data_IF_451996185010
#
_entry.id   IF_451996185010
#
_cell.length_a   1.000
_cell.length_b   1.000
_cell.length_c   1.000
_cell.angle_alpha   90.00
_cell.angle_beta   90.00
_cell.angle_gamma   90.00
#
_symmetry.space_group_name_H-M   'P 1'
#
loop_
_entity.id
_entity.type
_entity.pdbx_description
1 polymer ?
#
# COMPACT_ATOMS: atom_id res chain seq x y z
N UNK A 1 11.55 10.58 -24.83
CA UNK A 1 11.43 9.56 -25.09
C UNK A 1 9.76 9.66 -25.59
N UNK A 2 9.47 9.28 -26.86
CA UNK A 2 8.02 9.17 -27.22
C UNK A 2 7.87 6.98 -26.70
N UNK A 3 6.78 6.91 -25.49
CA UNK A 3 6.75 5.55 -25.16
C UNK A 3 5.95 4.84 -26.75
N UNK A 4 4.53 5.68 -27.15
CA UNK A 4 3.69 5.37 -28.19
C UNK A 4 2.06 4.52 -27.51
N UNK A 5 1.93 3.53 -28.36
CA UNK A 5 1.02 1.89 -28.02
C UNK A 5 1.64 1.19 -27.63
N UNK A 6 0.91 0.49 -26.18
CA UNK A 6 1.60 -0.35 -25.80
C UNK A 6 1.94 -0.32 -24.25
N UNK A 7 2.76 -0.90 -23.53
CA UNK A 7 2.95 -0.83 -21.96
C UNK A 7 4.76 -0.68 -22.63
N UNK A 8 4.86 0.52 -22.45
CA UNK A 8 6.17 0.71 -22.43
C UNK A 8 7.04 1.01 -21.13
N UNK A 9 8.59 0.88 -21.31
CA UNK A 9 9.66 1.10 -20.40
C UNK A 9 10.57 2.17 -20.66
N UNK A 10 10.28 3.21 -19.54
CA UNK A 10 11.42 4.68 -19.69
C UNK A 10 12.15 4.61 -18.86
N UNK A 11 13.37 5.18 -19.11
CA UNK A 11 14.22 5.65 -17.97
C UNK A 11 14.35 7.29 -17.47
N UNK A 12 14.40 7.87 -16.22
CA UNK A 12 14.13 9.10 -16.33
C UNK A 12 15.64 9.05 -15.65
N UNK A 13 17.27 9.43 -16.08
CA UNK A 13 18.32 10.05 -15.51
C UNK A 13 19.00 11.17 -14.92
N UNK A 14 18.16 12.32 -15.62
CA UNK A 14 18.36 13.55 -15.21
C UNK A 14 17.01 14.22 -15.97
N UNK A 15 17.11 15.69 -15.10
CA UNK A 15 15.78 16.45 -15.73
C UNK A 15 15.17 17.15 -16.61
N UNK A 16 16.18 16.91 -17.69
CA UNK A 16 16.00 17.32 -18.91
C UNK A 16 15.42 16.08 -19.62
N UNK A 17 15.26 14.86 -19.08
CA UNK A 17 14.20 13.62 -19.96
C UNK A 17 12.83 14.50 -20.29
N UNK A 18 12.46 14.52 -21.37
CA UNK A 18 10.83 14.92 -21.69
C UNK A 18 10.68 13.25 -21.72
N UNK A 19 9.26 13.04 -21.46
CA UNK A 19 8.28 11.44 -21.52
C UNK A 19 7.45 12.52 -22.61
N UNK A 20 6.93 11.59 -23.25
CA UNK A 20 5.97 12.54 -24.28
C UNK A 20 4.76 10.52 -24.48
N UNK A 21 3.58 10.70 -23.83
CA UNK A 21 2.98 9.43 -24.14
C UNK A 21 2.01 9.12 -25.28
N UNK A 22 1.50 8.68 -25.73
CA UNK A 22 0.17 8.83 -26.22
C UNK A 22 -0.94 7.81 -25.82
N UNK A 23 -2.15 8.79 -25.95
CA UNK A 23 -3.61 8.58 -25.26
C UNK A 23 -4.00 7.37 -25.24
N UNK A 24 -4.69 6.26 -24.32
CA UNK A 24 -4.54 4.92 -24.05
C UNK A 24 -3.47 4.49 -24.86
N UNK A 25 -2.00 4.74 -24.02
CA UNK A 25 -0.89 4.17 -24.65
C UNK A 25 -1.39 2.29 -24.50
N UNK A 26 -1.03 2.32 -23.01
CA UNK A 26 -1.46 0.89 -22.10
C UNK A 26 -0.81 0.58 -20.61
N UNK A 27 -0.17 0.17 -19.86
CA UNK A 27 0.19 0.57 -18.57
C UNK A 27 2.18 0.62 -18.63
N UNK A 28 2.30 2.39 -18.63
CA UNK A 28 3.27 2.08 -18.95
C UNK A 28 4.14 2.69 -17.53
N UNK A 29 5.88 2.21 -17.82
CA UNK A 29 6.94 2.40 -16.32
C UNK A 29 7.89 3.12 -16.45
N UNK A 30 8.17 4.08 -15.52
CA UNK A 30 9.14 4.67 -15.00
C UNK A 30 9.94 4.66 -14.38
N UNK A 31 11.79 3.78 -14.56
CA UNK A 31 12.31 3.59 -13.62
C UNK A 31 13.03 5.20 -13.14
N UNK A 32 13.06 5.83 -12.56
CA UNK A 32 13.54 6.96 -11.65
C UNK A 32 14.33 7.21 -10.89
N UNK A 33 15.60 7.88 -11.28
CA UNK A 33 16.87 7.46 -10.07
C UNK A 33 16.68 9.52 -9.53
N UNK A 34 15.57 9.79 -9.82
CA UNK A 34 15.32 11.25 -9.14
C UNK A 34 14.06 11.40 -8.78
N UNK A 35 13.91 11.85 -7.59
CA UNK A 35 12.05 12.39 -7.29
C UNK A 35 11.58 13.16 -8.21
N UNK A 36 10.16 11.92 -8.62
CA UNK A 36 9.53 12.98 -9.88
C UNK A 36 7.88 12.64 -9.40
N UNK A 37 7.41 13.58 -10.50
CA UNK A 37 5.74 13.54 -10.13
C UNK A 37 5.12 12.91 -11.21
N UNK A 38 3.89 12.81 -11.16
CA UNK A 38 3.18 12.22 -12.59
C UNK A 38 2.28 13.24 -13.35
N UNK A 39 2.10 14.33 -12.67
CA UNK A 39 1.16 15.22 -12.56
C UNK A 39 0.83 15.94 -13.86
N UNK A 40 2.19 15.88 -14.29
CA UNK A 40 2.18 16.50 -15.89
C UNK A 40 2.26 15.33 -16.93
N UNK A 41 1.58 14.34 -16.27
CA UNK A 41 1.77 13.33 -17.39
C UNK A 41 0.77 11.84 -17.21
N UNK A 42 -0.18 12.73 -17.65
CA UNK A 42 -1.40 11.78 -17.12
C UNK A 42 -2.02 10.55 -18.11
N UNK A 43 -0.98 10.11 -18.36
CA UNK A 43 -0.61 8.65 -19.20
C UNK A 43 0.51 7.51 -18.81
N UNK A 44 0.95 8.07 -17.30
CA UNK A 44 2.06 7.29 -16.60
C UNK A 44 1.25 6.12 -15.64
N UNK A 45 1.17 5.35 -15.18
CA UNK A 45 0.72 4.89 -14.17
C UNK A 45 1.86 3.87 -13.06
N UNK A 46 2.96 3.81 -13.77
CA UNK A 46 3.77 3.01 -12.90
C UNK A 46 5.60 4.00 -12.40
N UNK A 47 5.68 4.14 -11.38
CA UNK A 47 6.68 4.77 -10.61
C UNK A 47 7.75 4.06 -9.89
N UNK A 48 7.95 3.45 -10.31
CA UNK A 48 9.94 2.16 -9.14
C UNK A 48 10.45 3.86 -9.38
N UNK A 49 11.03 3.76 -7.85
CA UNK A 49 11.77 4.44 -7.59
C UNK A 49 13.23 4.01 -7.32
N UNK A 50 14.73 4.56 -8.31
CA UNK A 50 15.31 3.51 -7.95
C UNK A 50 17.05 4.46 -7.79
N UNK A 51 17.74 4.13 -6.85
CA UNK A 51 18.62 4.88 -6.19
C UNK A 51 18.87 5.78 -5.09
N UNK A 52 18.65 7.31 -5.68
CA UNK A 52 18.65 7.84 -4.67
C UNK A 52 17.60 9.07 -4.64
N UNK A 53 16.36 8.42 -5.22
CA UNK A 53 15.00 9.33 -5.47
C UNK A 53 14.37 9.23 -3.70
N UNK A 54 13.43 10.14 -3.69
CA UNK A 54 12.87 10.43 -2.42
C UNK A 54 11.66 10.14 -1.83
N UNK A 55 11.08 10.44 -3.56
CA UNK A 55 9.67 11.01 -3.30
C UNK A 55 9.00 10.60 -4.31
N UNK A 56 7.79 10.01 -4.43
CA UNK A 56 7.33 8.96 -5.99
C UNK A 56 5.77 10.11 -5.63
N UNK A 57 5.66 10.78 -6.84
CA UNK A 57 3.79 11.56 -6.51
C UNK A 57 3.27 10.96 -7.50
N UNK A 58 2.10 10.57 -7.73
CA UNK A 58 1.19 10.09 -8.81
C UNK A 58 0.19 10.86 -9.26
N UNK A 59 -0.74 10.71 -10.16
CA UNK A 59 -1.57 11.39 -10.89
C UNK A 59 -3.32 11.41 -9.98
N UNK A 60 -3.92 11.06 -11.17
CA UNK A 60 -5.27 11.34 -10.97
C UNK A 60 -6.01 9.60 -11.47
N UNK A 61 -4.57 8.82 -12.07
CA UNK A 61 -5.22 7.64 -12.44
C UNK A 61 -4.98 6.69 -11.03
N UNK A 62 -5.24 5.40 -11.70
CA UNK A 62 -5.15 4.37 -10.60
C UNK A 62 -3.51 4.07 -10.61
N UNK A 63 -2.74 4.72 -10.39
CA UNK A 63 -0.95 4.78 -10.02
C UNK A 63 -0.11 3.05 -9.32
N UNK A 64 0.40 2.41 -9.69
CA UNK A 64 1.55 1.29 -8.81
C UNK A 64 2.77 2.31 -8.39
N UNK A 65 3.08 2.36 -7.21
CA UNK A 65 4.32 3.46 -6.50
C UNK A 65 4.96 2.58 -5.84
N UNK A 66 6.59 2.41 -6.10
CA UNK A 66 7.27 2.15 -5.08
C UNK A 66 8.24 2.89 -4.51
N UNK A 67 8.15 2.79 -3.17
CA UNK A 67 9.36 3.19 -1.97
C UNK A 67 10.87 2.39 -2.88
N UNK A 68 12.00 3.38 -2.72
CA UNK A 68 13.28 2.72 -3.16
C UNK A 68 14.09 1.58 -1.83
N UNK A 69 14.89 1.24 -2.16
CA UNK A 69 15.51 -0.27 -1.11
C UNK A 69 16.02 0.69 -0.84
N UNK A 70 16.01 1.94 0.54
CA UNK A 70 17.00 2.10 1.54
C UNK A 70 17.12 3.34 1.83
N UNK A 71 16.09 4.42 0.99
CA UNK A 71 15.67 5.56 1.46
C UNK A 71 14.13 6.00 1.75
N UNK A 72 13.97 6.78 3.33
CA UNK A 72 12.71 6.78 3.46
C UNK A 72 12.19 7.68 2.32
N UNK A 73 10.94 7.43 1.31
CA UNK A 73 10.30 7.86 0.56
C UNK A 73 8.99 8.31 0.53
N UNK A 74 8.39 9.04 0.43
CA UNK A 74 7.12 9.47 0.53
C UNK A 74 6.35 9.41 -1.05
N UNK A 75 6.22 7.63 -1.37
CA UNK A 75 4.71 7.69 -2.32
C UNK A 75 3.51 8.01 -1.78
N UNK A 76 3.23 9.40 -2.63
CA UNK A 76 1.67 10.05 -2.94
C UNK A 76 1.05 9.49 -3.78
N UNK A 77 -0.17 8.87 -3.99
CA UNK A 77 -1.21 8.33 -5.11
C UNK A 77 -1.26 9.56 -5.65
N UNK A 78 -2.64 10.97 -4.39
CA UNK A 78 -3.32 11.80 -4.98
C UNK A 78 -4.76 11.12 -5.05
N UNK A 79 -5.27 11.28 -6.69
CA UNK A 79 -6.01 11.04 -7.05
C UNK A 79 -6.46 9.23 -7.52
N UNK A 80 -7.38 8.72 -7.11
CA UNK A 80 -7.06 7.21 -7.83
C UNK A 80 -6.86 6.16 -7.45
N UNK A 81 -7.57 4.77 -7.51
CA UNK A 81 -7.18 3.57 -6.57
C UNK A 81 -5.74 3.43 -6.60
N UNK A 82 -5.00 3.86 -5.60
CA UNK A 82 -3.36 2.94 -6.37
C UNK A 82 -3.08 2.34 -5.17
N UNK A 83 -2.03 1.51 -5.80
CA UNK A 83 -0.83 0.34 -5.48
C UNK A 83 0.39 0.92 -4.86
N UNK A 84 0.31 1.20 -3.39
CA UNK A 84 2.16 1.87 -2.70
C UNK A 84 2.72 0.51 -2.12
N UNK A 85 3.97 -0.16 -2.75
CA UNK A 85 5.02 -0.67 -2.22
C UNK A 85 5.94 0.12 -1.43
N UNK A 86 5.90 -0.20 0.11
CA UNK A 86 6.84 -0.28 0.70
C UNK A 86 7.87 -1.48 1.03
N UNK A 87 9.28 -1.16 -0.04
CA UNK A 87 10.28 -1.97 0.12
C UNK A 87 11.31 -2.03 1.32
N UNK A 88 11.43 -0.74 1.57
CA UNK A 88 12.23 -0.19 3.28
C UNK A 88 11.18 0.05 4.37
N UNK A 89 12.02 0.09 5.44
CA UNK A 89 11.01 0.73 6.83
C UNK A 89 11.71 2.00 6.39
N UNK A 90 10.36 2.93 7.28
CA UNK A 90 10.40 4.30 7.73
C UNK A 90 9.93 4.81 6.35
N UNK A 91 9.31 4.37 5.86
CA UNK A 91 8.31 5.38 4.77
C UNK A 91 6.92 5.27 4.98
N UNK A 92 6.64 6.78 4.62
CA UNK A 92 5.51 7.28 4.77
C UNK A 92 4.49 7.08 3.14
N UNK A 93 3.59 5.85 3.29
CA UNK A 93 2.85 5.93 2.47
C UNK A 93 1.39 6.86 2.00
N UNK A 94 1.08 7.32 1.02
CA UNK A 94 0.12 8.42 1.20
C UNK A 94 -0.80 7.76 0.22
N UNK A 95 -1.84 7.31 0.36
CA UNK A 95 -2.55 6.84 -1.03
C UNK A 95 -3.76 8.08 -1.67
N UNK A 96 -4.11 9.32 -0.70
CA UNK A 96 -4.78 9.79 -1.44
C UNK A 96 -6.28 10.14 -1.09
N UNK A 97 -7.69 10.15 -2.51
CA UNK A 97 -8.60 9.80 -2.55
C UNK A 97 -9.13 8.64 -2.94
N UNK A 98 -10.42 7.98 -2.73
CA UNK A 98 -10.77 6.46 -3.20
C UNK A 98 -9.54 5.49 -2.57
N UNK A 99 -9.82 4.14 -2.81
CA UNK A 99 -9.82 3.00 -2.10
C UNK A 99 -7.91 2.81 -2.77
N UNK A 100 -7.46 2.99 -1.65
CA UNK A 100 -6.03 2.54 -2.13
C UNK A 100 -5.12 1.09 -1.39
N UNK A 101 -4.37 0.75 -2.25
CA UNK A 101 -3.75 -1.01 -1.25
C UNK A 101 -2.22 -0.49 -1.12
N UNK A 102 -2.03 -0.24 -0.21
CA UNK A 102 -0.85 -0.98 0.80
C UNK A 102 0.35 -1.85 0.65
N UNK A 103 1.36 -2.65 0.11
CA UNK A 103 2.09 -3.57 -0.42
C UNK A 103 3.33 -3.16 0.69
N UNK A 104 3.15 -3.71 1.92
CA UNK A 104 4.50 -4.19 2.79
C UNK A 104 5.36 -5.09 2.54
N UNK A 105 5.98 -4.73 1.41
CA UNK A 105 7.10 -6.18 0.92
C UNK A 105 8.27 -5.86 2.05
N UNK A 106 8.21 -5.68 3.18
CA UNK A 106 9.03 -5.89 4.14
C UNK A 106 8.97 -7.11 5.25
N UNK A 107 10.16 -7.97 5.45
CA UNK A 107 10.81 -8.98 5.76
C UNK A 107 10.37 -9.02 7.42
N UNK A 108 10.23 -8.07 8.11
CA UNK A 108 10.36 -8.05 9.66
C UNK A 108 9.32 -7.04 9.96
N UNK A 109 8.70 -7.82 11.41
CA UNK A 109 7.57 -6.87 12.01
C UNK A 109 7.96 -5.45 12.60
N UNK A 110 9.51 -5.39 13.01
CA UNK A 110 10.09 -4.29 13.59
C UNK A 110 10.23 -2.91 12.37
N UNK A 111 10.51 -3.26 11.11
CA UNK A 111 10.56 -2.24 9.70
C UNK A 111 9.12 -2.08 9.16
N UNK A 112 8.07 -2.69 9.23
CA UNK A 112 6.59 -2.25 9.26
C UNK A 112 6.05 -1.21 10.20
N UNK A 113 6.38 -1.52 11.06
CA UNK A 113 6.07 -0.74 12.29
C UNK A 113 6.40 0.68 12.57
N UNK A 114 7.42 0.68 11.73
CA UNK A 114 8.14 2.14 11.28
C UNK A 114 7.67 2.69 9.94
N UNK A 115 6.85 2.06 9.15
CA UNK A 115 5.87 2.50 8.09
C UNK A 115 4.42 3.43 8.26
N UNK A 116 4.38 4.36 8.37
CA UNK A 116 3.32 5.38 8.24
C UNK A 116 2.67 4.93 7.26
N UNK A 117 1.11 4.68 6.89
CA UNK A 117 0.04 5.34 6.12
C UNK A 117 -0.58 6.40 6.92
N UNK A 118 -0.14 7.58 5.96
CA UNK A 118 -0.92 8.99 6.44
C UNK A 118 -1.56 9.43 5.84
N UNK A 119 -3.12 8.67 5.75
CA UNK A 119 -4.24 8.81 5.38
C UNK A 119 -4.87 9.89 6.15
N UNK A 120 -5.65 10.51 4.86
CA UNK A 120 -7.12 11.73 5.47
C UNK A 120 -8.43 10.49 5.55
N UNK A 121 -9.54 11.39 6.14
CA UNK A 121 -10.65 10.17 6.21
C UNK A 121 -11.59 10.83 4.97
N UNK A 122 -10.44 10.78 3.51
CA UNK A 122 -10.93 10.64 2.06
C UNK A 122 -12.02 9.57 2.05
N UNK A 123 -12.73 9.89 1.07
CA UNK A 123 -13.93 8.62 0.20
C UNK A 123 -13.20 7.55 0.27
N UNK A 124 -12.33 6.65 0.62
CA UNK A 124 -12.23 5.64 0.20
C UNK A 124 -12.57 4.21 1.12
N UNK A 125 -11.91 2.80 0.34
CA UNK A 125 -11.82 1.97 1.34
C UNK A 125 -10.63 1.17 0.89
N UNK A 126 -9.54 1.25 1.53
CA UNK A 126 -8.19 1.02 1.53
C UNK A 126 -7.83 -0.09 2.71
N UNK A 127 -6.50 -1.04 2.03
CA UNK A 127 -6.44 -1.87 2.33
C UNK A 127 -4.62 -2.07 2.61
N UNK A 128 -4.27 -2.78 3.14
CA UNK A 128 -3.37 -3.17 3.92
C UNK A 128 -2.74 -4.65 3.64
N UNK A 129 -1.52 -4.84 2.66
CA UNK A 129 -1.17 -6.28 2.62
C UNK A 129 0.23 -6.32 2.99
N UNK A 130 0.57 -7.70 3.65
CA UNK A 130 2.21 -8.17 4.40
C UNK A 130 2.34 -9.43 4.44
N UNK A 131 3.57 -9.97 4.51
CA UNK A 131 4.22 -11.35 4.82
C UNK A 131 4.93 -11.11 6.33
N UNK A 132 4.82 -12.28 6.69
CA UNK A 132 5.62 -12.31 8.03
C UNK A 132 5.13 -12.12 9.32
N UNK A 133 5.13 -12.45 10.57
CA UNK A 133 5.00 -11.94 11.69
C UNK A 133 3.65 -11.54 12.20
N UNK A 134 3.74 -10.21 13.15
CA UNK A 134 2.38 -9.55 13.43
C UNK A 134 2.27 -8.22 12.41
N UNK A 135 1.17 -8.01 12.35
CA UNK A 135 0.53 -6.75 12.03
C UNK A 135 -0.55 -6.15 13.01
N UNK A 136 -0.38 -5.17 13.14
CA UNK A 136 -1.31 -4.29 14.58
C UNK A 136 -1.87 -2.56 13.51
N UNK A 137 -3.17 -2.64 13.31
CA UNK A 137 -3.80 -1.25 12.90
C UNK A 137 -3.48 -0.18 13.61
N UNK A 138 -3.79 -0.84 14.79
CA UNK A 138 -3.13 0.91 16.01
C UNK A 138 -3.51 2.16 15.64
N UNK A 139 -2.88 3.37 15.17
CA UNK A 139 -3.47 4.02 14.85
C UNK A 139 -3.45 4.60 14.02
N UNK A 140 -3.82 3.41 12.58
CA UNK A 140 -4.18 3.41 11.01
C UNK A 140 -5.48 3.68 11.25
N UNK A 141 -6.12 4.75 11.54
CA UNK A 141 -7.88 4.83 11.82
C UNK A 141 -8.68 4.10 10.44
N UNK A 142 -7.82 4.53 9.16
CA UNK A 142 -8.53 4.85 7.86
C UNK A 142 -8.27 3.93 7.07
N UNK A 143 -7.64 2.59 7.64
CA UNK A 143 -7.41 1.15 6.85
C UNK A 143 -8.62 0.58 7.41
N UNK A 144 -9.43 -0.22 6.20
CA UNK A 144 -10.64 -0.98 6.68
C UNK A 144 -10.23 -2.33 6.93
N UNK A 145 -9.30 -2.97 5.91
CA UNK A 145 -8.97 -4.04 5.20
C UNK A 145 -7.19 -4.58 5.67
N UNK A 146 -7.40 -5.25 6.18
CA UNK A 146 -5.73 -6.07 6.45
C UNK A 146 -5.94 -7.84 5.98
N UNK A 147 -4.53 -7.84 4.55
CA UNK A 147 -4.54 -9.51 4.43
C UNK A 147 -3.06 -10.12 4.78
N UNK A 148 -3.11 -11.02 5.42
CA UNK A 148 -1.61 -11.71 5.34
C UNK A 148 -1.73 -12.56 4.04
N UNK A 149 -0.49 -12.25 3.42
CA UNK A 149 -0.13 -12.83 2.41
C UNK A 149 0.44 -14.91 2.93
N UNK A 150 1.08 -14.34 3.78
CA UNK A 150 1.76 -15.70 4.17
C UNK A 150 2.82 -15.26 5.59
N UNK A 151 3.08 -16.96 6.43
CA UNK A 151 3.88 -16.13 7.85
C UNK A 151 3.37 -15.36 8.73
N UNK A 152 2.41 -15.02 8.82
CA UNK A 152 1.29 -14.21 9.67
C UNK A 152 1.09 -14.86 11.05
N UNK A 153 1.62 -14.25 12.33
CA UNK A 153 1.59 -15.04 13.36
C UNK A 153 0.15 -14.23 14.67
N UNK A 154 0.15 -12.84 13.89
CA UNK A 154 -1.00 -11.93 14.60
C UNK A 154 -1.57 -10.87 13.08
N UNK A 155 -2.41 -10.69 13.69
CA UNK A 155 -3.67 -9.72 13.01
C UNK A 155 -4.59 -8.41 14.10
N UNK A 156 -3.75 -7.52 14.27
CA UNK A 156 -4.91 -6.87 15.08
C UNK A 156 -5.57 -5.42 14.32
N UNK A 157 -6.56 -5.32 14.31
CA UNK A 157 -7.65 -4.38 14.16
C UNK A 157 -7.63 -2.58 14.85
N UNK A 158 -8.60 -1.74 14.83
CA UNK A 158 -8.34 -0.68 15.69
C UNK A 158 -9.70 -0.73 15.97
N UNK A 159 -10.64 0.57 16.09
CA UNK A 159 -11.68 0.49 16.73
C UNK A 159 -12.85 0.82 15.26
N UNK A 160 -12.37 1.07 14.19
CA UNK A 160 -13.23 0.90 13.15
C UNK A 160 -13.81 -0.20 12.68
N UNK A 161 -14.59 -0.59 12.14
CA UNK A 161 -15.05 -1.40 11.60
C UNK A 161 -13.88 -2.29 10.44
N UNK A 162 -13.28 -3.82 10.57
CA UNK A 162 -12.07 -3.87 10.29
C UNK A 162 -12.52 -5.22 9.56
N UNK A 163 -11.92 -5.42 8.41
CA UNK A 163 -11.95 -6.86 7.57
C UNK A 163 -10.40 -7.47 8.00
N UNK A 164 -10.49 -8.79 8.33
CA UNK A 164 -8.68 -9.28 8.65
C UNK A 164 -9.00 -10.59 8.30
N UNK A 165 -8.09 -10.61 7.18
CA UNK A 165 -7.76 -11.93 6.87
C UNK A 165 -6.15 -12.76 6.71
N UNK A 166 -6.84 -13.32 7.64
CA UNK A 166 -5.35 -14.59 7.84
C UNK A 166 -4.84 -14.76 6.69
N UNK A 167 -3.72 -16.20 6.47
CA UNK A 167 -2.83 -16.62 5.56
C UNK A 167 -3.69 -18.56 5.91
N UNK A 168 -2.53 -19.14 5.37
CA UNK A 168 -2.70 -20.53 5.89
C UNK A 168 -2.53 -21.38 7.00
N UNK A 169 -1.26 -20.43 7.46
CA UNK A 169 -0.70 -20.56 9.06
C UNK A 169 -1.37 -20.46 10.07
N UNK A 170 -1.06 -20.51 11.23
CA UNK A 170 -1.60 -20.22 12.77
C UNK A 170 -1.77 -19.12 12.71
N UNK A 171 -3.11 -18.15 12.66
CA UNK A 171 -3.20 -16.59 13.19
C UNK A 171 -4.05 -16.48 14.00
N UNK A 172 -3.44 -15.38 14.82
CA UNK A 172 -4.09 -14.83 15.78
C UNK A 172 -4.83 -13.71 15.68
N UNK A 173 -6.33 -13.50 15.37
CA UNK A 173 -6.78 -12.62 14.87
C UNK A 173 -7.44 -11.48 16.28
N UNK A 174 -7.46 -10.71 16.43
CA UNK A 174 -8.11 -9.74 17.10
C UNK A 174 -8.87 -7.82 16.25
N UNK A 175 -10.01 -8.33 16.24
CA UNK A 175 -10.45 -7.47 15.80
C UNK A 175 -10.80 -6.03 16.30
N UNK A 176 -11.09 -6.00 17.16
CA UNK A 176 -10.85 -4.91 18.21
C UNK A 176 -12.52 -4.14 18.91
N UNK A 177 -12.80 -2.90 18.27
CA UNK A 177 -13.90 -2.07 18.44
C UNK A 177 -13.94 -2.05 17.28
N UNK A 178 -16.03 -1.84 16.95
CA UNK A 178 -16.49 -2.20 15.87
C UNK A 178 -17.15 -3.58 15.45
N UNK A 179 -17.49 -3.53 13.89
CA UNK A 179 -18.25 -4.57 13.50
C UNK A 179 -17.30 -5.42 12.69
N UNK A 180 -15.96 -6.14 12.84
CA UNK A 180 -15.05 -6.63 12.37
C UNK A 180 -15.82 -8.11 11.86
N UNK A 181 -14.87 -8.28 10.59
CA UNK A 181 -15.36 -9.17 9.76
C UNK A 181 -14.01 -10.09 9.91
N UNK A 182 -13.61 -11.10 10.51
CA UNK A 182 -12.32 -12.29 10.78
C UNK A 182 -12.52 -13.09 10.03
N UNK A 183 -11.52 -13.38 9.51
CA UNK A 183 -11.12 -15.28 8.46
C UNK A 183 -10.57 -15.44 8.98
N UNK A 184 -9.62 -16.64 9.52
CA UNK A 184 -8.72 -17.09 9.62
C UNK A 184 -7.65 -17.60 8.66
N UNK A 185 -8.36 -17.84 7.23
CA UNK A 185 -7.88 -18.68 6.50
C UNK A 185 -7.77 -20.08 6.88
N UNK A 186 -6.34 -20.63 6.30
CA UNK A 186 -5.98 -21.85 6.46
C UNK A 186 -5.44 -21.92 7.84
N UNK A 187 -5.06 -23.24 8.29
CA UNK A 187 -4.20 -23.51 9.83
C UNK A 187 -5.23 -23.56 11.05
N UNK A 188 -4.70 -23.66 11.96
CA UNK A 188 -5.23 -23.66 13.42
C UNK A 188 -5.58 -21.76 13.63
N UNK A 189 -6.37 -21.67 13.69
CA UNK A 189 -6.79 -19.71 14.05
C UNK A 189 -7.01 -19.60 15.56
N UNK A 190 -6.94 -18.17 16.06
CA UNK A 190 -7.56 -18.51 17.64
C UNK A 190 -7.72 -16.61 17.54
N UNK A 191 -9.05 -17.07 16.92
CA UNK A 191 -9.52 -15.27 17.44
C UNK A 191 -9.87 -14.60 18.48
N UNK A 192 -9.62 -13.55 18.87
CA UNK A 192 -9.91 -12.90 20.44
C UNK A 192 -10.34 -11.56 20.49
N UNK A 193 -11.89 -11.88 21.13
CA UNK A 193 -12.66 -10.75 21.38
C UNK A 193 -12.02 -9.68 22.66
N UNK A 194 -11.60 -9.20 22.37
CA UNK A 194 -11.13 -8.33 23.46
C UNK A 194 -11.46 -6.68 23.52
N UNK A 195 -12.32 -6.40 24.19
CA UNK A 195 -12.93 -4.96 24.20
C UNK A 195 -14.45 -4.53 23.19
N UNK A 196 -14.78 -5.74 22.94
CA UNK A 196 -15.55 -5.97 21.87
C UNK A 196 -16.80 -5.03 22.14
N UNK A 197 -16.37 -3.93 21.70
CA UNK A 197 -17.66 -2.59 21.44
C UNK A 197 -18.13 -3.11 19.83
N UNK A 198 -19.07 -4.06 19.51
CA UNK A 198 -19.61 -3.81 18.28
C UNK A 198 -19.71 -5.81 17.56
N UNK A 199 -20.52 -6.28 16.63
CA UNK A 199 -20.78 -7.30 16.09
C UNK A 199 -20.15 -7.93 15.12
N UNK A 200 -19.38 -8.61 15.69
CA UNK A 200 -18.41 -9.11 14.57
C UNK A 200 -18.66 -10.37 13.83
N UNK A 201 -18.02 -10.67 12.85
CA UNK A 201 -18.57 -12.08 11.94
C UNK A 201 -17.04 -12.50 11.72
N UNK A 202 -17.20 -14.09 11.83
CA UNK A 202 -16.62 -15.15 11.79
C UNK A 202 -16.65 -15.67 10.36
N UNK A 203 -15.93 -15.90 9.53
CA UNK A 203 -16.43 -16.35 8.36
C UNK A 203 -15.38 -17.83 7.95
#
# INVERSE_FOLDING_TARGET
MVGGIGNDTCYIDNSGDVIEEAPDGGRDTIYSTLSLSLADTPELENLPLIGNATAAWGNDLDNELFADDGIASDPNGHDGSDTLHARNAGVALIGGVRGDHYVLDLLSPAERASVLTNEGPEDGHDRISFAGGSFLLGAHKWIEDIYSVSGASALSGNAANNALFGDADENRIVGGAGDDTLDGGGGTDAVRYFFASGADRLL
#
